data_IF_030444061780
#
_entry.id   IF_030444061780
#
_cell.length_a   1.000
_cell.length_b   1.000
_cell.length_c   1.000
_cell.angle_alpha   90.00
_cell.angle_beta   90.00
_cell.angle_gamma   90.00
#
_symmetry.space_group_name_H-M   'P 1'
#
loop_
_entity.id
_entity.type
_entity.pdbx_description
1 polymer ?
#
# COMPACT_ATOMS: atom_id res chain seq x y z
N UNK A 1 -19.92 44.69 -18.48
CA UNK A 1 -20.42 42.97 -18.35
C UNK A 1 -18.72 42.37 -18.52
N UNK A 2 -18.66 41.07 -17.85
CA UNK A 2 -17.78 40.37 -18.05
C UNK A 2 -17.53 39.90 -16.55
N UNK A 3 -18.05 39.64 -15.42
CA UNK A 3 -17.55 39.08 -13.86
C UNK A 3 -18.15 37.29 -14.72
N UNK A 4 -16.91 36.83 -14.46
CA UNK A 4 -16.58 35.37 -13.96
C UNK A 4 -15.98 34.71 -13.23
N UNK A 5 -16.98 35.04 -11.90
CA UNK A 5 -17.32 33.74 -11.11
C UNK A 5 -15.59 32.70 -11.00
N UNK A 6 -15.39 33.31 -9.57
CA UNK A 6 -14.32 32.70 -8.38
C UNK A 6 -14.88 31.31 -8.36
N UNK A 7 -13.99 29.96 -8.75
CA UNK A 7 -14.00 28.89 -8.56
C UNK A 7 -13.49 28.51 -6.90
N UNK A 8 -14.63 28.08 -6.47
CA UNK A 8 -14.49 27.80 -4.41
C UNK A 8 -13.40 26.67 -5.07
N UNK A 9 -12.38 26.98 -4.31
CA UNK A 9 -11.70 25.74 -4.21
C UNK A 9 -11.86 25.14 -3.20
N UNK A 10 -12.41 24.12 -3.06
CA UNK A 10 -13.03 23.27 -1.38
C UNK A 10 -12.19 22.44 -1.03
N UNK A 11 -11.65 23.25 -0.35
CA UNK A 11 -10.23 22.61 1.04
C UNK A 11 -11.04 21.50 1.65
N UNK A 12 -11.29 20.00 1.12
CA UNK A 12 -11.28 18.77 2.12
C UNK A 12 -10.97 18.69 2.83
N UNK A 13 -11.61 19.06 4.22
CA UNK A 13 -11.72 18.82 5.38
C UNK A 13 -11.20 17.35 5.91
N UNK A 14 -9.30 17.32 6.57
CA UNK A 14 -9.36 15.68 6.51
C UNK A 14 -9.78 15.44 8.00
N UNK A 15 -10.98 14.95 8.16
CA UNK A 15 -11.45 14.39 9.49
C UNK A 15 -9.99 13.08 10.35
N UNK A 16 -9.36 14.21 11.31
CA UNK A 16 -8.80 13.26 11.74
C UNK A 16 -9.42 12.16 12.87
N UNK A 17 -9.66 10.71 12.10
CA UNK A 17 -10.21 9.80 12.83
C UNK A 17 -8.65 9.27 13.24
N UNK A 18 -8.68 9.26 15.06
CA UNK A 18 -8.09 8.30 15.64
C UNK A 18 -8.39 6.71 15.45
N UNK A 19 -7.47 6.23 14.08
CA UNK A 19 -7.56 5.14 14.04
C UNK A 19 -6.25 4.48 14.83
N UNK A 20 -7.46 3.37 16.27
CA UNK A 20 -7.07 2.80 17.15
C UNK A 20 -6.53 1.49 15.80
N UNK A 21 -5.03 1.40 15.78
CA UNK A 21 -4.83 0.56 14.83
C UNK A 21 -4.84 -1.23 15.12
N UNK A 22 -5.06 -1.87 14.73
CA UNK A 22 -5.09 -3.51 14.80
C UNK A 22 -3.99 -3.94 14.51
N UNK A 23 -3.93 -5.55 14.91
CA UNK A 23 -2.71 -5.93 15.02
C UNK A 23 -2.60 -6.46 13.55
N UNK A 24 -1.99 -6.65 13.07
CA UNK A 24 -1.41 -7.41 11.37
C UNK A 24 -1.83 -8.57 11.71
N UNK A 25 -2.74 -8.85 10.46
CA UNK A 25 -3.12 -10.46 10.00
C UNK A 25 -1.72 -11.00 8.82
N UNK A 26 -1.54 -12.21 8.78
CA UNK A 26 -1.14 -12.62 7.82
C UNK A 26 -1.39 -11.83 6.68
N UNK A 27 -2.62 -11.78 6.33
CA UNK A 27 -3.00 -11.13 4.82
C UNK A 27 -2.69 -9.79 4.78
N UNK A 28 -2.46 -8.87 5.44
CA UNK A 28 -1.54 -7.70 5.88
C UNK A 28 -0.31 -7.60 5.35
N UNK A 29 0.58 -8.65 6.28
CA UNK A 29 1.59 -8.60 6.16
C UNK A 29 2.44 -9.13 4.17
N UNK A 30 1.50 -9.87 4.36
CA UNK A 30 1.62 -10.53 2.43
C UNK A 30 0.85 -9.43 1.42
N UNK A 31 0.31 -9.33 1.87
CA UNK A 31 -0.09 -7.65 1.04
C UNK A 31 0.96 -6.46 0.66
N UNK A 32 1.76 -6.57 1.43
CA UNK A 32 2.40 -5.26 1.65
C UNK A 32 3.68 -5.82 0.88
N UNK A 33 4.35 -6.84 0.60
CA UNK A 33 4.84 -7.92 -0.02
C UNK A 33 4.47 -7.49 -1.57
N UNK A 34 3.07 -8.22 -1.65
CA UNK A 34 2.97 -8.35 -2.94
C UNK A 34 2.68 -6.94 -3.90
N UNK A 35 2.50 -5.93 -2.91
CA UNK A 35 2.21 -4.68 -3.30
C UNK A 35 3.30 -4.42 -4.20
N UNK A 36 4.91 -4.50 -3.16
CA UNK A 36 6.27 -4.20 -3.33
C UNK A 36 6.38 -4.83 -4.62
N UNK A 37 6.07 -6.45 -4.75
CA UNK A 37 6.68 -7.21 -6.28
C UNK A 37 5.61 -6.29 -7.20
N UNK A 38 4.81 -5.86 -6.81
CA UNK A 38 3.93 -5.67 -8.64
C UNK A 38 4.09 -4.15 -8.90
N UNK A 39 4.70 -3.37 -7.79
CA UNK A 39 5.33 -1.93 -8.42
C UNK A 39 6.71 -2.05 -8.62
N UNK A 40 7.22 -2.52 -7.94
CA UNK A 40 8.62 -2.78 -8.64
C UNK A 40 8.86 -3.63 -9.97
N UNK A 41 8.28 -4.89 -10.29
CA UNK A 41 7.95 -5.75 -11.85
C UNK A 41 7.28 -4.54 -12.93
N UNK A 42 6.10 -3.47 -12.30
CA UNK A 42 5.54 -2.76 -13.09
C UNK A 42 6.90 -1.36 -13.90
N UNK A 43 8.04 -1.20 -12.72
CA UNK A 43 8.68 -0.14 -13.26
C UNK A 43 9.85 -0.47 -13.81
N UNK A 44 10.18 -2.46 -13.73
CA UNK A 44 10.61 -2.81 -14.86
C UNK A 44 9.87 -3.27 -16.42
N UNK A 45 9.02 -2.09 -16.58
CA UNK A 45 7.91 -3.02 -17.65
C UNK A 45 7.13 -4.22 -17.98
N UNK A 46 7.58 -4.87 -16.47
CA UNK A 46 6.97 -6.23 -16.59
C UNK A 46 5.30 -6.15 -15.96
N UNK A 47 4.67 -6.84 -16.87
CA UNK A 47 3.13 -6.57 -16.70
C UNK A 47 2.22 -7.49 -16.41
N UNK A 48 3.08 -8.91 -16.55
CA UNK A 48 2.36 -9.95 -17.14
C UNK A 48 1.87 -10.44 -15.44
N UNK A 49 0.56 -10.89 -15.54
CA UNK A 49 0.18 -11.43 -13.96
C UNK A 49 0.43 -12.69 -13.76
N UNK A 50 0.76 -13.18 -15.02
CA UNK A 50 1.54 -15.08 -14.32
C UNK A 50 2.66 -14.63 -13.67
N UNK A 51 3.89 -13.97 -14.28
CA UNK A 51 4.95 -13.46 -13.68
C UNK A 51 4.75 -12.99 -12.04
N UNK A 52 3.71 -11.90 -12.24
CA UNK A 52 3.82 -11.10 -11.22
C UNK A 52 3.01 -12.18 -10.09
N UNK A 53 1.92 -12.83 -10.17
CA UNK A 53 2.01 -14.16 -9.06
C UNK A 53 2.48 -15.39 -9.02
N UNK A 54 3.64 -15.23 -9.78
CA UNK A 54 4.83 -16.50 -9.99
C UNK A 54 5.73 -15.91 -8.64
N UNK A 55 6.46 -14.70 -8.84
CA UNK A 55 7.09 -14.01 -8.03
C UNK A 55 6.62 -13.53 -6.54
N UNK A 56 5.69 -13.19 -6.34
CA UNK A 56 4.81 -12.72 -5.41
C UNK A 56 4.75 -14.21 -4.10
N UNK A 57 4.39 -15.48 -5.05
CA UNK A 57 4.88 -16.90 -4.23
C UNK A 57 6.28 -17.28 -3.74
N UNK A 58 7.07 -16.80 -4.54
CA UNK A 58 8.11 -16.89 -4.42
C UNK A 58 9.09 -16.22 -3.32
N UNK A 59 8.85 -15.26 -3.14
CA UNK A 59 9.24 -13.94 -2.14
C UNK A 59 8.09 -14.14 -0.81
N UNK A 60 6.79 -14.65 -0.86
CA UNK A 60 6.33 -14.60 0.07
C UNK A 60 6.63 -16.07 1.06
N UNK A 61 7.20 -16.85 0.24
CA UNK A 61 8.23 -18.25 0.96
C UNK A 61 9.19 -18.24 0.97
N UNK A 62 10.03 -17.32 0.87
CA UNK A 62 11.49 -16.80 1.08
C UNK A 62 11.32 -15.89 2.17
N UNK A 63 10.39 -15.02 2.25
CA UNK A 63 10.62 -14.30 3.20
C UNK A 63 9.51 -14.70 4.42
N UNK A 64 9.14 -15.62 4.04
CA UNK A 64 7.96 -16.91 5.67
C UNK A 64 8.24 -15.92 7.00
N UNK A 65 9.80 -16.22 7.40
CA UNK A 65 9.98 -15.43 8.80
C UNK A 65 9.93 -14.35 9.01
N UNK A 66 9.95 -13.17 8.05
CA UNK A 66 9.81 -11.92 7.59
C UNK A 66 8.23 -11.44 8.28
N UNK A 67 7.59 -12.46 7.02
CA UNK A 67 5.98 -12.52 6.98
C UNK A 67 5.78 -12.34 8.74
N UNK A 68 5.92 -13.71 9.60
CA UNK A 68 6.01 -14.28 10.90
C UNK A 68 5.95 -13.46 11.97
N UNK A 69 7.38 -12.49 11.32
CA UNK A 69 7.77 -11.30 12.57
C UNK A 69 6.65 -10.28 12.16
N UNK A 70 5.84 -9.90 11.29
CA UNK A 70 4.97 -8.81 10.82
C UNK A 70 3.44 -8.98 11.56
N UNK A 71 3.22 -10.23 11.64
CA UNK A 71 1.91 -10.72 12.48
C UNK A 71 2.04 -10.08 13.84
N UNK A 72 1.15 -9.49 14.51
CA UNK A 72 0.85 -8.78 15.51
C UNK A 72 1.77 -7.68 15.82
N UNK A 73 2.58 -7.25 14.77
CA UNK A 73 2.37 -5.45 14.63
C UNK A 73 1.49 -4.54 14.13
N UNK A 74 1.48 -3.20 14.55
CA UNK A 74 0.12 -2.49 14.91
C UNK A 74 0.65 -1.82 13.19
N UNK A 75 -0.95 -2.27 12.27
CA UNK A 75 -1.63 -1.57 11.47
C UNK A 75 -3.00 -1.03 11.31
N UNK A 76 -2.91 -0.06 10.40
CA UNK A 76 -4.24 0.96 10.37
C UNK A 76 -4.60 0.56 9.25
N UNK A 77 -6.23 0.64 8.94
CA UNK A 77 -7.02 0.54 7.61
C UNK A 77 -6.53 1.27 6.33
N UNK A 78 -6.00 3.46 7.00
CA UNK A 78 -4.98 4.19 6.55
C UNK A 78 -3.92 3.52 5.68
N UNK A 79 -3.04 3.19 6.62
CA UNK A 79 -1.64 2.54 6.17
C UNK A 79 -1.81 1.44 5.31
N UNK A 80 -2.57 0.66 5.16
CA UNK A 80 -3.44 -0.90 4.36
C UNK A 80 -3.76 -0.11 3.13
N UNK A 81 -4.55 0.96 2.74
CA UNK A 81 -5.02 1.73 1.94
C UNK A 81 -3.63 2.29 1.35
N UNK A 82 -2.86 3.06 1.99
CA UNK A 82 -1.94 3.63 1.53
C UNK A 82 -1.18 2.59 0.46
N UNK A 83 -1.10 1.52 1.21
CA UNK A 83 -0.10 0.56 0.34
C UNK A 83 -0.77 -0.29 -0.77
N UNK A 84 -2.02 -0.57 -0.75
CA UNK A 84 -3.21 -1.00 -2.22
C UNK A 84 -2.96 0.29 -3.08
N UNK A 85 -2.76 1.77 -2.78
CA UNK A 85 -2.82 2.39 -3.84
C UNK A 85 -1.12 3.17 -4.26
N UNK A 86 -0.52 2.79 -3.42
CA UNK A 86 1.15 3.21 -3.93
C UNK A 86 1.36 2.71 -5.09
N UNK A 87 2.26 3.54 -6.25
CA UNK A 87 2.54 3.31 -7.07
C UNK A 87 4.20 2.77 -7.37
N UNK A 88 4.77 2.85 -6.35
CA UNK A 88 6.31 2.47 -6.17
C UNK A 88 6.65 1.80 -5.01
N UNK A 89 7.79 0.98 -5.04
CA UNK A 89 8.59 0.44 -3.95
C UNK A 89 8.77 1.28 -2.45
N UNK A 90 9.03 2.57 -2.98
CA UNK A 90 9.22 3.74 -2.29
C UNK A 90 8.02 4.57 -1.14
N UNK A 91 7.12 4.19 -2.28
CA UNK A 91 5.32 4.44 -1.60
C UNK A 91 5.56 3.91 -0.67
N UNK A 92 5.51 2.58 -0.87
CA UNK A 92 4.94 1.45 0.09
C UNK A 92 5.93 1.35 1.36
N UNK A 93 7.09 1.75 1.22
CA UNK A 93 7.60 1.76 2.61
C UNK A 93 7.47 3.09 3.18
N UNK A 94 6.95 4.38 2.32
CA UNK A 94 6.53 5.39 3.64
C UNK A 94 4.99 5.29 4.18
N UNK A 95 3.83 4.11 3.50
CA UNK A 95 3.06 3.99 3.92
C UNK A 95 3.12 3.46 5.47
N UNK A 96 3.99 3.06 5.65
CA UNK A 96 4.05 1.53 6.63
C UNK A 96 5.03 2.41 7.66
N UNK A 97 5.85 4.00 7.84
CA UNK A 97 6.20 4.23 8.76
C UNK A 97 5.21 5.26 9.40
#
# INVERSE_FOLDING_TARGET
MHSRTLAVVVLSLSLCAVACGRKATRADCEAVIDRNVAVQLKAMNIADPALIAKKQDELRTQLRGEIDACIGKRVTDGMMTCVKAAETPEQVDKCMR
#
